data_IF_516211839085
#
_entry.id   IF_516211839085
#
_cell.length_a   1.000
_cell.length_b   1.000
_cell.length_c   1.000
_cell.angle_alpha   90.00
_cell.angle_beta   90.00
_cell.angle_gamma   90.00
#
_symmetry.space_group_name_H-M   'P 1'
#
loop_
_entity.id
_entity.type
_entity.pdbx_description
1 polymer ?
#
# COMPACT_ATOMS: atom_id res chain seq x y z
N UNK A 1 -56.20 33.74 -50.81
CA UNK A 1 -56.19 32.46 -49.48
C UNK A 1 -54.78 31.58 -50.33
N UNK A 2 -54.23 31.25 -49.24
CA UNK A 2 -52.63 30.52 -49.98
C UNK A 2 -53.19 29.15 -49.87
N UNK A 3 -52.84 28.35 -50.64
CA UNK A 3 -53.33 27.08 -50.79
C UNK A 3 -52.78 25.88 -50.00
N UNK A 4 -51.41 26.32 -49.18
CA UNK A 4 -50.68 25.57 -47.93
C UNK A 4 -51.63 26.65 -46.57
N UNK A 5 -51.58 25.24 -45.89
CA UNK A 5 -51.65 25.82 -44.12
C UNK A 5 -50.46 26.22 -43.76
N UNK A 6 -49.48 25.92 -44.05
CA UNK A 6 -47.99 26.14 -43.09
C UNK A 6 -47.31 25.77 -45.22
N UNK A 7 -45.39 26.71 -45.11
CA UNK A 7 -44.67 26.40 -45.70
C UNK A 7 -44.58 27.30 -46.78
N UNK A 8 -43.70 27.25 -48.28
CA UNK A 8 -44.72 27.59 -49.84
C UNK A 8 -45.86 27.16 -50.07
N UNK A 9 -46.53 28.07 -50.42
CA UNK A 9 -47.55 27.41 -51.00
C UNK A 9 -48.09 28.68 -52.17
N UNK A 10 -48.67 28.71 -52.52
CA UNK A 10 -49.46 29.51 -54.06
C UNK A 10 -51.11 30.79 -53.84
N UNK A 11 -50.68 31.93 -53.93
CA UNK A 11 -52.10 32.87 -53.83
C UNK A 11 -52.26 33.19 -55.40
N UNK A 12 -53.54 32.82 -56.09
CA UNK A 12 -54.14 32.88 -56.84
C UNK A 12 -54.80 34.23 -56.97
N UNK A 13 -54.52 35.17 -58.16
CA UNK A 13 -55.29 36.41 -58.48
C UNK A 13 -55.63 35.82 -59.70
N UNK A 14 -56.76 36.20 -60.27
CA UNK A 14 -58.09 36.71 -61.39
C UNK A 14 -56.72 37.71 -62.37
N UNK A 15 -56.45 37.39 -63.52
CA UNK A 15 -55.84 38.08 -64.44
C UNK A 15 -57.12 38.59 -65.57
N UNK A 16 -57.31 39.52 -66.32
CA UNK A 16 -58.24 40.13 -67.03
C UNK A 16 -57.18 41.05 -67.93
N UNK A 17 -57.30 41.01 -69.24
CA UNK A 17 -57.33 42.47 -69.96
C UNK A 17 -58.02 43.41 -69.81
N UNK A 18 -57.03 44.44 -70.10
CA UNK A 18 -57.77 46.03 -69.41
C UNK A 18 -58.87 46.15 -70.63
N UNK A 19 -58.98 45.40 -71.80
CA UNK A 19 -60.02 45.81 -72.52
C UNK A 19 -61.28 45.06 -72.28
N UNK A 20 -60.81 43.79 -71.42
CA UNK A 20 -61.99 42.93 -71.09
C UNK A 20 -62.26 41.54 -72.03
N UNK A 21 -61.16 41.37 -73.18
CA UNK A 21 -61.31 40.64 -74.15
C UNK A 21 -59.92 39.66 -74.08
N UNK A 22 -59.90 38.53 -74.44
CA UNK A 22 -58.95 37.78 -74.30
C UNK A 22 -57.99 38.19 -75.04
N UNK A 23 -58.54 37.90 -76.47
CA UNK A 23 -57.96 37.93 -77.51
C UNK A 23 -57.25 39.14 -78.07
N UNK A 24 -57.41 40.69 -77.22
CA UNK A 24 -56.80 41.62 -77.12
C UNK A 24 -55.08 41.12 -76.36
N UNK A 25 -55.00 40.41 -75.64
CA UNK A 25 -53.87 40.38 -74.80
C UNK A 25 -53.38 39.43 -75.68
N UNK A 26 -51.54 39.06 -75.77
CA UNK A 26 -50.30 38.90 -75.92
C UNK A 26 -50.42 38.02 -74.69
N UNK A 27 -49.91 36.32 -75.17
CA UNK A 27 -50.16 35.37 -73.74
C UNK A 27 -48.57 35.56 -72.87
N UNK A 28 -47.47 35.85 -73.97
CA UNK A 28 -46.42 36.23 -73.11
C UNK A 28 -46.16 37.82 -72.45
N UNK A 29 -46.99 38.36 -72.55
CA UNK A 29 -47.07 39.78 -72.08
C UNK A 29 -48.19 39.64 -70.44
N UNK A 30 -48.65 38.48 -70.35
CA UNK A 30 -50.09 38.09 -69.48
C UNK A 30 -48.88 37.44 -68.02
N UNK A 31 -49.21 38.69 -67.15
CA UNK A 31 -48.40 38.68 -65.83
C UNK A 31 -49.36 37.34 -64.64
N UNK A 32 -47.99 36.59 -64.29
CA UNK A 32 -48.16 34.97 -64.07
C UNK A 32 -49.21 35.46 -63.04
N UNK A 33 -50.53 34.79 -62.83
CA UNK A 33 -51.43 35.10 -61.70
C UNK A 33 -51.40 34.28 -60.52
N UNK A 34 -50.65 33.66 -60.05
CA UNK A 34 -49.62 32.82 -59.42
C UNK A 34 -48.67 33.80 -58.68
N UNK A 35 -49.05 34.34 -57.39
CA UNK A 35 -47.82 34.59 -56.78
C UNK A 35 -47.59 33.19 -55.27
N UNK A 36 -46.17 33.67 -55.24
CA UNK A 36 -45.96 32.76 -53.68
C UNK A 36 -46.67 33.44 -52.41
N UNK A 37 -46.75 32.67 -51.77
CA UNK A 37 -47.11 32.85 -50.25
C UNK A 37 -46.59 32.02 -49.40
N UNK A 38 -45.64 33.13 -48.30
CA UNK A 38 -44.92 32.37 -47.32
C UNK A 38 -45.47 31.98 -46.02
N UNK A 39 -46.13 31.03 -45.85
CA UNK A 39 -46.36 31.03 -44.17
C UNK A 39 -45.50 30.31 -43.02
N UNK A 40 -45.98 30.25 -42.10
CA UNK A 40 -44.96 29.74 -40.97
C UNK A 40 -44.35 28.24 -42.12
N UNK A 41 -42.92 28.05 -41.37
CA UNK A 41 -42.54 26.57 -41.92
C UNK A 41 -43.70 25.49 -41.32
N UNK A 42 -43.46 24.08 -41.97
CA UNK A 42 -44.13 23.05 -41.80
C UNK A 42 -43.61 22.24 -40.70
N UNK A 43 -43.34 22.21 -39.32
CA UNK A 43 -42.94 21.90 -38.38
C UNK A 43 -43.59 21.47 -37.55
N UNK A 44 -42.60 20.22 -37.04
CA UNK A 44 -43.12 19.02 -36.17
C UNK A 44 -41.93 18.05 -35.23
N UNK A 45 -42.45 18.07 -33.89
CA UNK A 45 -40.95 17.40 -33.35
C UNK A 45 -40.78 16.15 -33.71
N UNK A 46 -39.42 15.43 -34.04
CA UNK A 46 -38.40 15.20 -34.16
C UNK A 46 -38.06 14.19 -32.91
N UNK A 47 -38.68 13.20 -32.78
CA UNK A 47 -38.57 12.20 -31.19
C UNK A 47 -37.21 11.03 -31.40
N UNK A 48 -36.52 11.28 -30.52
CA UNK A 48 -35.62 10.14 -30.83
C UNK A 48 -35.50 9.23 -29.28
N UNK A 49 -34.98 7.74 -29.46
CA UNK A 49 -35.27 7.06 -28.72
C UNK A 49 -35.01 7.11 -27.77
N UNK A 50 -35.31 6.59 -26.39
CA UNK A 50 -35.01 6.98 -24.92
C UNK A 50 -33.53 5.96 -25.27
N UNK A 51 -32.49 6.92 -24.12
CA UNK A 51 -31.37 5.91 -23.78
C UNK A 51 -31.73 4.89 -22.61
N UNK A 52 -30.54 4.59 -22.36
CA UNK A 52 -30.27 3.20 -21.03
C UNK A 52 -30.38 4.35 -19.41
N UNK A 53 -31.40 3.56 -18.67
CA UNK A 53 -31.47 4.17 -17.53
C UNK A 53 -30.10 5.12 -16.66
N UNK A 54 -30.16 5.83 -16.47
CA UNK A 54 -29.15 6.11 -15.70
C UNK A 54 -28.64 5.32 -14.25
N UNK A 55 -29.71 4.81 -14.49
CA UNK A 55 -29.04 3.96 -12.51
C UNK A 55 -30.18 2.38 -13.45
N UNK A 56 -29.58 1.55 -11.83
CA UNK A 56 -29.86 0.45 -12.15
C UNK A 56 -31.11 0.05 -10.97
N UNK A 57 -30.95 1.05 -10.43
CA UNK A 57 -31.96 1.04 -8.83
C UNK A 57 -31.36 2.48 -8.47
N UNK A 58 -32.75 3.07 -7.28
CA UNK A 58 -32.85 3.61 -6.50
C UNK A 58 -33.54 5.21 -7.18
N UNK A 59 -33.60 5.66 -8.14
CA UNK A 59 -34.35 6.32 -9.06
C UNK A 59 -33.10 7.09 -10.23
N UNK A 60 -33.33 6.91 -11.48
CA UNK A 60 -32.45 7.09 -12.63
C UNK A 60 -33.42 8.17 -13.37
N UNK A 61 -32.59 8.87 -14.29
CA UNK A 61 -32.92 9.29 -15.89
C UNK A 61 -33.06 8.42 -17.12
N UNK A 62 -34.09 8.46 -18.09
CA UNK A 62 -33.46 8.29 -19.18
C UNK A 62 -33.70 9.21 -20.10
N UNK A 63 -32.73 9.57 -20.77
CA UNK A 63 -33.44 10.69 -21.83
C UNK A 63 -33.24 10.40 -23.29
N UNK A 64 -34.15 11.27 -24.04
CA UNK A 64 -34.13 11.38 -25.58
C UNK A 64 -33.79 12.37 -26.14
N UNK A 65 -33.60 12.38 -27.31
CA UNK A 65 -33.30 13.33 -28.43
C UNK A 65 -34.74 14.15 -28.98
N UNK A 66 -35.13 15.17 -28.75
CA UNK A 66 -36.05 15.91 -29.00
C UNK A 66 -35.91 17.17 -29.78
N UNK A 67 -36.12 16.80 -31.16
CA UNK A 67 -35.65 18.17 -32.34
C UNK A 67 -36.94 18.58 -33.06
N UNK A 68 -37.18 20.28 -33.25
CA UNK A 68 -38.01 21.00 -34.04
C UNK A 68 -37.37 20.29 -35.22
N UNK A 69 -38.12 19.73 -36.29
CA UNK A 69 -37.82 19.76 -38.04
C UNK A 69 -38.89 20.33 -38.64
N UNK A 70 -38.74 20.67 -39.60
CA UNK A 70 -39.72 21.02 -40.86
C UNK A 70 -39.87 19.88 -41.45
N UNK A 71 -41.26 19.31 -41.86
CA UNK A 71 -41.70 18.02 -42.20
C UNK A 71 -41.45 17.78 -43.82
N UNK A 72 -41.43 18.97 -44.62
CA UNK A 72 -41.18 18.29 -46.03
C UNK A 72 -39.48 18.51 -45.42
N UNK A 73 -38.61 19.11 -45.66
CA UNK A 73 -37.08 19.11 -45.56
C UNK A 73 -36.31 18.10 -44.90
N UNK A 74 -36.80 18.33 -43.74
CA UNK A 74 -36.40 17.48 -42.29
C UNK A 74 -35.42 18.14 -41.86
N UNK A 75 -34.99 19.39 -42.04
CA UNK A 75 -34.17 20.57 -41.58
C UNK A 75 -34.34 20.68 -40.11
N UNK A 76 -33.45 20.53 -39.37
CA UNK A 76 -33.36 21.42 -38.12
C UNK A 76 -33.65 22.79 -38.09
N UNK A 77 -35.08 23.01 -37.13
CA UNK A 77 -35.68 24.36 -36.84
C UNK A 77 -35.17 24.81 -35.49
N UNK A 78 -35.41 26.14 -34.95
CA UNK A 78 -35.36 26.58 -33.70
C UNK A 78 -36.80 25.80 -33.14
N UNK A 79 -36.86 25.53 -31.50
CA UNK A 79 -37.92 25.30 -30.72
C UNK A 79 -39.17 25.80 -30.89
N UNK A 80 -39.40 27.37 -31.09
CA UNK A 80 -40.32 27.63 -30.89
C UNK A 80 -41.18 27.73 -32.57
N UNK A 81 -40.80 27.23 -33.64
CA UNK A 81 -41.35 26.86 -34.29
C UNK A 81 -42.54 26.07 -34.48
N UNK A 82 -42.23 24.85 -33.06
CA UNK A 82 -43.07 23.95 -32.96
C UNK A 82 -43.66 24.08 -31.76
N UNK A 83 -43.15 24.51 -30.75
CA UNK A 83 -43.83 24.87 -29.72
C UNK A 83 -45.48 26.19 -29.92
N UNK A 84 -45.41 26.67 -30.69
CA UNK A 84 -46.63 27.29 -31.76
C UNK A 84 -47.80 26.36 -32.17
N UNK A 85 -47.17 24.87 -32.38
CA UNK A 85 -48.33 23.50 -32.69
C UNK A 85 -48.88 22.91 -31.84
N UNK A 86 -47.39 22.42 -31.32
CA UNK A 86 -47.64 21.47 -30.31
C UNK A 86 -46.62 21.39 -29.08
N UNK A 87 -46.91 20.88 -27.91
CA UNK A 87 -46.28 20.95 -26.57
C UNK A 87 -44.93 20.43 -27.32
N UNK A 88 -43.89 20.93 -26.00
CA UNK A 88 -42.53 20.03 -26.35
C UNK A 88 -42.54 18.74 -25.70
N UNK A 89 -42.61 17.48 -26.44
CA UNK A 89 -42.67 16.33 -25.65
C UNK A 89 -40.92 16.57 -24.49
N UNK A 90 -40.86 15.47 -23.41
CA UNK A 90 -40.08 15.33 -22.34
C UNK A 90 -39.14 14.74 -23.27
N UNK A 91 -38.21 15.64 -22.31
CA UNK A 91 -36.56 15.26 -22.91
C UNK A 91 -35.93 13.94 -21.90
N UNK A 92 -36.55 13.76 -20.85
CA UNK A 92 -36.15 13.23 -19.73
C UNK A 92 -37.51 12.41 -19.09
N UNK A 93 -37.75 11.39 -18.45
CA UNK A 93 -38.18 10.60 -17.77
C UNK A 93 -37.65 9.98 -16.58
N UNK A 94 -38.27 10.11 -15.42
CA UNK A 94 -37.79 9.04 -14.46
C UNK A 94 -37.73 7.35 -14.76
N UNK A 95 -37.05 6.87 -14.62
CA UNK A 95 -36.99 5.41 -15.13
C UNK A 95 -36.32 4.70 -13.17
N UNK A 96 -36.77 3.22 -13.02
CA UNK A 96 -35.91 2.39 -11.96
C UNK A 96 -36.56 3.36 -10.39
N UNK A 97 -37.34 3.41 -10.22
CA UNK A 97 -38.15 4.06 -8.79
C UNK A 97 -37.83 3.15 -7.62
N UNK A 98 -37.43 1.67 -7.51
CA UNK A 98 -37.15 0.92 -6.51
C UNK A 98 -36.40 1.30 -6.10
N UNK A 99 -36.10 1.53 -4.55
CA UNK A 99 -34.75 1.43 -3.68
C UNK A 99 -33.87 0.59 -4.14
N UNK A 100 -32.35 0.64 -4.28
CA UNK A 100 -31.31 0.08 -4.19
C UNK A 100 -31.04 -1.05 -2.80
N UNK A 101 -31.32 -1.89 -3.44
CA UNK A 101 -30.78 -3.31 -2.02
C UNK A 101 -28.70 -2.85 -1.55
N UNK A 102 -28.43 -3.28 -0.82
CA UNK A 102 -27.13 -3.54 -0.49
C UNK A 102 -26.53 -4.24 -1.37
N UNK A 103 -25.09 -4.51 -1.26
CA UNK A 103 -24.18 -5.90 -1.78
C UNK A 103 -24.08 -6.51 -0.54
N UNK A 104 -23.97 -7.85 -1.10
CA UNK A 104 -23.52 -9.10 0.11
C UNK A 104 -22.73 -9.30 -0.25
N UNK A 105 -21.07 -9.27 0.49
CA UNK A 105 -20.09 -10.15 0.76
C UNK A 105 -19.80 -11.19 1.68
N UNK A 106 -19.05 -12.40 1.27
CA UNK A 106 -18.96 -13.03 2.01
C UNK A 106 -17.33 -12.81 2.68
N UNK A 107 -17.07 -13.63 3.95
CA UNK A 107 -15.61 -13.32 4.11
C UNK A 107 -14.73 -13.77 3.20
N UNK A 108 -13.37 -13.04 2.98
CA UNK A 108 -12.05 -13.70 2.60
C UNK A 108 -11.66 -15.12 2.46
N UNK A 109 -11.56 -15.74 1.38
CA UNK A 109 -10.96 -17.14 1.05
C UNK A 109 -9.90 -16.99 1.75
N UNK A 110 -8.92 -18.09 1.74
CA UNK A 110 -7.61 -18.10 1.96
C UNK A 110 -6.57 -17.51 1.17
N UNK A 111 -5.31 -16.99 1.60
CA UNK A 111 -4.28 -16.09 0.25
C UNK A 111 -3.85 -17.31 -0.38
N UNK A 112 -3.74 -16.72 -1.75
CA UNK A 112 -3.16 -17.87 -2.55
C UNK A 112 -1.61 -18.25 -2.34
N UNK A 113 -0.98 -16.81 -1.77
CA UNK A 113 0.68 -17.47 -1.59
C UNK A 113 0.26 -16.86 0.17
N UNK A 114 0.98 -17.76 0.99
CA UNK A 114 1.55 -17.31 1.73
C UNK A 114 2.66 -16.30 2.37
N UNK A 115 3.26 -16.01 1.38
CA UNK A 115 4.28 -14.55 1.10
C UNK A 115 4.96 -14.22 -0.53
N UNK A 116 5.47 -12.98 -0.48
CA UNK A 116 5.80 -13.09 -1.61
C UNK A 116 4.64 -11.92 -2.40
N UNK A 117 3.51 -12.12 -1.86
CA UNK A 117 2.36 -11.39 -2.51
C UNK A 117 1.48 -12.43 -3.14
N UNK A 118 0.23 -12.25 -2.66
CA UNK A 118 -0.58 -13.17 -3.26
C UNK A 118 -2.03 -12.68 -3.56
N UNK A 119 -3.32 -13.19 -3.94
CA UNK A 119 -4.74 -12.50 -3.69
C UNK A 119 -5.84 -13.43 -3.22
N UNK A 120 -6.62 -12.63 -2.35
CA UNK A 120 -7.51 -13.38 -1.86
C UNK A 120 -9.09 -13.04 -2.19
N UNK A 121 -9.79 -13.79 -2.77
CA UNK A 121 -11.47 -13.39 -3.19
C UNK A 121 -12.27 -13.93 -2.09
N UNK A 122 -13.32 -13.31 -2.50
CA UNK A 122 -14.35 -12.90 -1.61
C UNK A 122 -15.68 -13.53 -2.74
N UNK A 123 -16.93 -13.89 -2.01
CA UNK A 123 -18.04 -13.55 -3.16
C UNK A 123 -18.90 -12.59 -2.69
N UNK A 124 -18.94 -11.55 -3.84
CA UNK A 124 -19.72 -10.66 -4.05
C UNK A 124 -20.70 -10.74 -4.93
N UNK A 125 -22.23 -10.95 -4.21
CA UNK A 125 -23.43 -11.07 -4.92
C UNK A 125 -24.30 -9.61 -4.31
N UNK A 126 -25.21 -9.48 -5.50
CA UNK A 126 -26.19 -8.76 -5.06
C UNK A 126 -28.06 -9.62 -5.07
N UNK A 127 -28.39 -9.20 -4.34
CA UNK A 127 -29.56 -10.54 -3.71
C UNK A 127 -30.99 -10.48 -4.91
N UNK A 128 -30.98 -9.17 -5.77
CA UNK A 128 -31.88 -9.63 -6.63
C UNK A 128 -30.86 -8.66 -7.69
N UNK A 129 -31.20 -9.34 -9.52
CA UNK A 129 -30.64 -9.15 -10.30
C UNK A 129 -30.97 -7.39 -11.00
N UNK A 130 -30.05 -6.89 -10.75
CA UNK A 130 -29.68 -5.71 -11.37
C UNK A 130 -30.65 -4.33 -10.09
N UNK A 131 -31.23 -4.91 -8.90
CA UNK A 131 -31.44 -3.81 -7.89
C UNK A 131 -30.48 -3.84 -6.79
N UNK A 132 -28.73 -3.64 -6.86
CA UNK A 132 -27.37 -3.30 -5.87
C UNK A 132 -27.04 -2.28 -6.85
N UNK A 133 -26.81 -0.91 -6.69
CA UNK A 133 -25.78 0.01 -7.12
C UNK A 133 -24.57 -0.71 -7.87
N UNK A 134 -24.26 -0.49 -9.18
CA UNK A 134 -23.23 -1.43 -9.71
C UNK A 134 -21.92 -0.45 -9.52
N UNK A 135 -22.19 0.74 -9.53
CA UNK A 135 -20.84 1.90 -8.88
C UNK A 135 -20.26 2.10 -7.69
N UNK A 136 -21.43 1.23 -6.76
CA UNK A 136 -21.06 0.20 -5.57
C UNK A 136 -20.37 -0.79 -5.27
N UNK A 137 -20.12 -1.45 -6.45
CA UNK A 137 -19.88 -2.97 -6.35
C UNK A 137 -18.48 -3.27 -5.72
N UNK A 138 -18.45 -3.43 -4.25
CA UNK A 138 -17.53 -4.00 -3.84
C UNK A 138 -16.62 -4.81 -4.61
N UNK A 139 -15.88 -4.70 -4.51
CA UNK A 139 -14.13 -5.55 -5.25
C UNK A 139 -14.24 -6.93 -4.87
N UNK A 140 -14.09 -8.17 -5.67
CA UNK A 140 -14.16 -9.07 -5.04
C UNK A 140 -12.41 -9.97 -5.14
N UNK A 141 -11.43 -9.13 -5.52
CA UNK A 141 -10.37 -9.60 -5.24
C UNK A 141 -9.60 -8.69 -4.34
N UNK A 142 -8.80 -9.15 -3.31
CA UNK A 142 -7.22 -7.99 -3.05
C UNK A 142 -6.28 -8.60 -2.88
N UNK A 143 -4.77 -8.18 -2.90
CA UNK A 143 -3.62 -8.53 -2.23
C UNK A 143 -3.73 -8.71 -0.69
N UNK A 144 -3.05 -9.72 -0.69
CA UNK A 144 -2.50 -10.22 0.43
C UNK A 144 -0.78 -10.53 0.52
N UNK A 145 -0.53 -11.18 2.18
CA UNK A 145 1.19 -11.43 2.45
C UNK A 145 1.90 -10.41 1.58
N UNK A 146 1.83 -9.62 1.83
CA UNK A 146 3.12 -8.58 0.81
C UNK A 146 4.09 -9.01 1.39
N UNK A 147 4.55 -9.05 2.34
CA UNK A 147 5.88 -9.60 2.81
C UNK A 147 6.94 -9.87 2.52
N UNK A 148 7.76 -10.23 2.14
CA UNK A 148 9.00 -11.32 1.52
C UNK A 148 9.04 -12.72 1.77
N UNK A 149 9.29 -13.71 0.88
CA UNK A 149 9.55 -15.35 1.65
C UNK A 149 10.88 -15.50 1.98
N UNK A 150 10.85 -14.51 2.88
CA UNK A 150 12.55 -14.50 3.46
C UNK A 150 12.71 -14.16 4.99
N UNK A 151 13.63 -15.29 5.56
CA UNK A 151 13.51 -14.88 7.58
C UNK A 151 14.98 -15.13 7.56
N UNK A 152 15.41 -14.71 8.63
CA UNK A 152 16.39 -14.93 9.08
C UNK A 152 16.24 -16.46 10.05
N UNK A 153 17.69 -17.52 9.01
CA UNK A 153 17.89 -19.19 10.32
C UNK A 153 18.62 -18.85 10.71
N UNK A 154 18.77 -19.19 12.22
CA UNK A 154 20.42 -19.09 13.29
C UNK A 154 20.28 -20.53 13.33
N UNK A 155 21.47 -20.88 13.47
CA UNK A 155 22.18 -22.27 13.78
C UNK A 155 22.47 -22.33 15.21
N UNK A 156 23.26 -23.68 15.66
CA UNK A 156 23.90 -24.18 16.94
C UNK A 156 24.64 -22.91 17.21
N UNK A 157 25.06 -22.63 18.59
CA UNK A 157 25.47 -21.90 19.22
C UNK A 157 27.27 -22.75 19.12
N UNK A 158 28.46 -22.22 18.81
CA UNK A 158 29.70 -23.08 18.38
C UNK A 158 30.10 -22.86 19.85
N UNK A 159 31.64 -23.76 19.64
CA UNK A 159 32.05 -23.46 21.18
C UNK A 159 32.36 -22.19 22.00
N UNK A 160 32.80 -22.14 22.97
CA UNK A 160 32.87 -20.91 23.37
C UNK A 160 34.43 -20.66 23.68
N UNK A 161 34.66 -19.35 23.57
CA UNK A 161 36.17 -18.98 23.63
C UNK A 161 37.17 -19.12 24.74
N UNK A 162 36.80 -19.10 25.72
CA UNK A 162 37.23 -19.44 26.96
C UNK A 162 36.63 -20.80 27.99
N UNK A 163 37.12 -21.49 28.54
CA UNK A 163 36.57 -22.48 29.46
C UNK A 163 35.93 -21.91 30.84
N UNK A 164 36.83 -20.86 31.53
CA UNK A 164 36.18 -20.18 32.52
C UNK A 164 37.07 -18.93 32.08
N UNK A 165 36.52 -17.84 33.27
CA UNK A 165 36.84 -16.40 33.74
C UNK A 165 35.88 -15.71 32.18
N UNK A 166 34.75 -16.34 31.68
CA UNK A 166 33.92 -15.56 30.60
C UNK A 166 34.13 -16.11 29.43
N UNK A 167 33.65 -16.04 28.54
CA UNK A 167 33.91 -16.30 26.91
C UNK A 167 32.63 -15.50 26.55
N UNK A 168 32.99 -15.94 25.07
CA UNK A 168 32.15 -15.45 23.93
C UNK A 168 31.89 -16.55 23.07
N UNK A 169 30.45 -16.79 22.80
CA UNK A 169 30.50 -18.23 21.79
C UNK A 169 29.23 -16.96 20.55
N UNK A 170 29.59 -17.79 19.24
CA UNK A 170 29.18 -17.11 18.06
C UNK A 170 28.53 -18.37 17.70
N UNK A 171 27.46 -18.17 16.84
CA UNK A 171 26.58 -19.01 16.22
C UNK A 171 26.52 -18.44 14.64
N UNK A 172 26.01 -19.35 13.51
CA UNK A 172 25.97 -18.65 11.64
C UNK A 172 24.37 -18.27 11.89
N UNK A 173 23.86 -17.25 10.83
CA UNK A 173 22.89 -16.14 10.80
C UNK A 173 23.07 -16.69 9.27
N UNK A 174 22.05 -17.34 8.62
CA UNK A 174 21.73 -17.25 7.30
C UNK A 174 20.01 -16.57 7.07
N UNK A 175 20.23 -15.70 6.01
CA UNK A 175 19.18 -15.46 5.72
C UNK A 175 18.65 -16.56 4.49
N UNK A 176 17.39 -16.84 4.82
CA UNK A 176 16.70 -18.07 4.01
C UNK A 176 15.41 -18.30 3.30
N UNK A 177 15.27 -18.75 2.18
CA UNK A 177 13.77 -18.22 1.24
C UNK A 177 13.23 -19.44 1.85
N UNK A 178 11.62 -18.88 2.51
CA UNK A 178 10.85 -19.82 2.80
C UNK A 178 9.93 -20.61 1.52
N UNK A 179 10.02 -20.32 0.85
CA UNK A 179 9.18 -21.44 -0.49
C UNK A 179 10.27 -22.49 -1.06
N UNK A 180 11.73 -21.84 -1.27
CA UNK A 180 12.60 -22.86 -1.52
C UNK A 180 13.22 -23.89 -0.76
N UNK A 181 13.28 -22.97 0.23
CA UNK A 181 14.05 -23.60 1.80
C UNK A 181 16.06 -23.68 1.57
N UNK A 182 16.60 -22.45 0.64
CA UNK A 182 17.52 -22.47 0.40
C UNK A 182 18.20 -20.79 0.46
N UNK A 183 19.28 -20.73 0.68
CA UNK A 183 20.12 -20.10 1.50
C UNK A 183 20.33 -18.67 0.52
N UNK A 184 19.72 -17.71 0.65
CA UNK A 184 19.80 -16.29 -0.27
C UNK A 184 21.61 -16.08 -0.62
N UNK A 185 21.75 -14.97 -1.61
CA UNK A 185 23.14 -14.79 -1.73
C UNK A 185 22.97 -13.87 -0.92
N UNK A 186 21.94 -12.64 -1.43
CA UNK A 186 21.75 -11.30 -0.91
C UNK A 186 20.91 -11.41 0.80
N UNK A 187 21.60 -11.21 1.85
CA UNK A 187 21.43 -11.19 3.09
C UNK A 187 20.33 -9.64 3.33
N UNK A 188 20.20 -8.73 2.24
CA UNK A 188 19.42 -7.86 2.73
C UNK A 188 18.05 -7.80 2.62
N UNK A 189 17.26 -8.82 2.06
CA UNK A 189 16.29 -9.75 1.62
C UNK A 189 15.39 -10.02 2.84
N UNK A 190 16.59 -9.93 3.69
CA UNK A 190 15.95 -10.34 5.10
C UNK A 190 15.96 -9.27 6.43
N UNK A 191 16.13 -7.67 5.78
CA UNK A 191 16.31 -6.73 6.64
C UNK A 191 15.11 -6.55 7.07
N UNK A 192 13.70 -7.12 6.69
CA UNK A 192 12.46 -6.35 7.12
C UNK A 192 11.97 -7.14 8.44
N UNK A 193 13.53 -8.30 8.47
CA UNK A 193 13.38 -9.15 10.40
C UNK A 193 14.76 -8.19 10.76
N UNK A 194 14.22 -8.30 12.29
CA UNK A 194 15.52 -7.70 13.60
C UNK A 194 16.18 -8.58 13.57
N UNK A 195 17.66 -8.44 13.00
CA UNK A 195 18.63 -9.01 12.92
C UNK A 195 19.01 -9.97 14.20
N UNK A 196 19.06 -11.04 14.17
CA UNK A 196 19.02 -11.90 15.39
C UNK A 196 20.53 -12.19 16.13
N UNK A 197 20.34 -12.04 17.51
CA UNK A 197 21.92 -12.02 18.23
C UNK A 197 22.73 -13.36 17.76
N UNK A 198 23.98 -12.84 17.30
CA UNK A 198 25.03 -13.72 16.76
C UNK A 198 25.72 -14.17 17.81
N UNK A 199 25.81 -13.77 18.69
CA UNK A 199 26.75 -13.52 19.69
C UNK A 199 26.26 -13.10 21.23
N UNK A 200 26.75 -14.44 22.10
CA UNK A 200 26.52 -14.31 23.23
C UNK A 200 27.62 -14.66 24.55
N UNK A 201 27.77 -14.63 25.67
CA UNK A 201 28.06 -14.49 26.58
C UNK A 201 28.59 -16.02 27.18
N UNK A 202 29.51 -16.84 27.44
CA UNK A 202 29.80 -18.36 28.16
C UNK A 202 30.86 -18.15 28.84
N UNK A 203 29.97 -19.82 30.26
CA UNK A 203 31.46 -19.44 30.88
C UNK A 203 31.93 -18.49 31.98
N UNK A 204 30.75 -18.04 32.56
CA UNK A 204 31.45 -17.00 33.25
C UNK A 204 31.90 -17.25 34.81
N UNK A 205 32.17 -18.70 34.95
CA UNK A 205 32.71 -19.30 36.00
C UNK A 205 33.97 -18.82 36.24
N UNK A 206 34.86 -18.46 37.42
CA UNK A 206 36.08 -18.14 37.47
C UNK A 206 37.17 -19.27 37.15
N UNK A 207 37.61 -18.85 36.32
CA UNK A 207 39.04 -20.03 36.43
C UNK A 207 39.90 -20.59 37.96
N UNK A 208 39.57 -21.74 37.92
CA UNK A 208 40.11 -22.51 39.30
C UNK A 208 41.73 -21.82 39.36
N UNK A 209 42.45 -21.00 39.81
CA UNK A 209 43.32 -21.01 40.27
C UNK A 209 43.92 -21.64 41.54
N UNK A 210 44.04 -22.90 41.22
CA UNK A 210 44.93 -23.43 42.06
C UNK A 210 46.14 -23.05 41.99
N UNK A 211 46.55 -21.41 42.73
CA UNK A 211 47.30 -21.57 44.13
C UNK A 211 47.46 -22.64 44.72
N UNK A 212 47.90 -23.58 44.80
CA UNK A 212 48.37 -24.34 45.91
C UNK A 212 49.05 -23.41 47.05
N UNK A 213 47.93 -23.23 47.84
CA UNK A 213 48.34 -22.40 49.33
C UNK A 213 49.26 -23.58 49.65
N UNK A 214 50.58 -23.24 49.99
CA UNK A 214 51.42 -23.53 50.11
C UNK A 214 51.66 -23.30 51.67
N UNK A 215 51.16 -24.23 52.35
CA UNK A 215 51.35 -24.13 53.70
C UNK A 215 53.06 -24.42 54.43
N UNK A 216 53.78 -23.86 54.34
CA UNK A 216 54.77 -24.06 54.88
C UNK A 216 54.66 -25.20 56.44
N UNK A 217 54.85 -26.84 55.83
CA UNK A 217 55.21 -27.57 57.10
C UNK A 217 56.44 -27.21 57.85
N UNK A 218 57.67 -27.25 56.96
CA UNK A 218 59.30 -27.33 57.01
C UNK A 218 60.16 -27.10 56.34
N UNK A 219 61.15 -26.15 56.80
CA UNK A 219 61.92 -25.69 55.57
C UNK A 219 62.42 -27.49 54.78
N UNK A 220 62.68 -27.08 53.50
CA UNK A 220 62.97 -27.80 52.41
C UNK A 220 64.89 -28.25 52.69
N UNK A 221 65.05 -26.86 52.95
CA UNK A 221 67.08 -26.59 53.33
C UNK A 221 66.84 -27.34 54.89
N UNK A 222 68.43 -27.55 54.93
CA UNK A 222 69.09 -27.92 56.10
C UNK A 222 68.88 -26.78 56.92
N UNK A 223 68.93 -26.83 58.33
CA UNK A 223 68.55 -25.93 58.91
C UNK A 223 69.94 -25.08 59.15
N UNK A 224 71.13 -25.20 59.17
CA UNK A 224 72.15 -24.82 59.19
C UNK A 224 72.11 -23.94 57.30
N UNK A 225 72.13 -24.39 56.37
CA UNK A 225 71.65 -23.50 55.36
C UNK A 225 70.71 -22.53 55.53
N UNK A 226 69.27 -22.78 55.91
CA UNK A 226 68.08 -21.82 55.73
C UNK A 226 68.94 -20.34 56.96
N UNK A 227 69.83 -21.56 58.11
CA UNK A 227 70.16 -20.15 59.06
C UNK A 227 71.10 -19.13 58.42
N UNK A 228 72.22 -19.98 57.93
CA UNK A 228 72.83 -19.14 56.97
C UNK A 228 72.35 -17.88 55.91
N UNK A 229 71.58 -18.25 55.30
CA UNK A 229 70.58 -17.35 54.38
C UNK A 229 69.95 -16.27 55.18
N UNK A 230 69.26 -16.76 56.52
CA UNK A 230 68.50 -15.95 57.30
C UNK A 230 69.72 -14.73 57.56
N UNK A 231 70.69 -14.88 58.04
CA UNK A 231 71.89 -14.17 58.22
C UNK A 231 72.20 -13.17 57.45
N UNK A 232 72.12 -13.93 56.53
CA UNK A 232 72.89 -13.38 55.21
C UNK A 232 71.60 -12.21 54.29
N UNK A 233 70.30 -12.44 55.14
CA UNK A 233 69.14 -11.25 54.92
C UNK A 233 68.40 -11.90 53.51
N UNK A 234 68.92 -12.93 53.15
CA UNK A 234 68.30 -13.22 52.01
C UNK A 234 66.40 -13.80 52.12
N UNK A 235 66.16 -14.03 52.96
CA UNK A 235 64.71 -14.25 52.96
C UNK A 235 63.63 -13.53 52.59
N UNK A 236 63.83 -12.84 51.73
CA UNK A 236 63.10 -11.53 50.90
C UNK A 236 62.75 -12.37 49.51
N UNK A 237 64.21 -13.74 49.16
CA UNK A 237 63.80 -13.94 47.81
C UNK A 237 62.72 -15.00 47.92
N UNK A 238 61.43 -15.01 46.81
CA UNK A 238 60.35 -15.91 46.78
C UNK A 238 60.87 -16.97 47.00
N UNK A 239 61.64 -17.82 46.38
CA UNK A 239 62.21 -18.52 46.14
C UNK A 239 63.06 -19.00 46.99
N UNK A 240 63.80 -18.28 48.00
CA UNK A 240 64.13 -18.43 49.53
C UNK A 240 63.06 -18.80 50.45
N UNK A 241 62.06 -18.06 50.36
CA UNK A 241 61.07 -17.85 51.47
C UNK A 241 60.58 -18.96 51.46
N UNK A 242 60.15 -19.33 50.01
CA UNK A 242 59.63 -21.26 49.56
C UNK A 242 60.27 -22.28 50.22
N UNK A 243 61.51 -22.00 50.28
CA UNK A 243 62.85 -23.29 50.31
C UNK A 243 62.68 -23.30 51.82
N UNK A 244 63.10 -21.88 52.61
CA UNK A 244 63.31 -21.95 53.90
C UNK A 244 62.40 -20.98 54.96
N UNK A 245 61.14 -21.39 54.46
CA UNK A 245 59.41 -21.07 54.69
C UNK A 245 59.64 -20.97 56.34
N UNK A 246 60.33 -21.53 57.69
CA UNK A 246 59.84 -21.60 58.69
C UNK A 246 60.80 -20.61 59.50
N UNK A 247 62.42 -21.05 59.04
CA UNK A 247 63.59 -19.97 59.32
C UNK A 247 63.40 -18.53 58.81
N UNK A 248 62.91 -18.70 58.05
CA UNK A 248 62.51 -16.99 57.45
C UNK A 248 61.46 -16.62 57.79
N UNK A 249 60.15 -17.28 58.62
CA UNK A 249 58.91 -16.71 59.47
C UNK A 249 59.03 -16.67 60.84
N UNK A 250 60.74 -16.61 61.15
CA UNK A 250 60.55 -16.32 62.56
C UNK A 250 60.92 -14.75 63.01
N UNK A 251 61.35 -13.79 62.09
CA UNK A 251 61.32 -12.29 62.34
C UNK A 251 60.32 -11.72 62.38
N UNK A 252 58.96 -11.67 62.30
CA UNK A 252 57.62 -11.04 62.74
C UNK A 252 57.80 -10.66 64.01
N UNK A 253 58.63 -9.85 64.61
CA UNK A 253 58.81 -9.35 66.08
C UNK A 253 60.31 -9.07 66.45
N UNK A 254 60.84 -7.96 66.25
CA UNK A 254 61.33 -7.13 66.57
C UNK A 254 62.84 -6.22 65.93
N UNK A 255 62.11 -5.27 65.16
CA UNK A 255 63.05 -4.32 64.36
C UNK A 255 61.55 -3.09 64.59
N UNK A 256 61.04 -2.80 65.74
CA UNK A 256 60.26 -0.81 66.12
C UNK A 256 61.94 -0.39 66.74
N UNK A 257 62.93 0.85 66.61
CA UNK A 257 62.62 2.15 66.04
C UNK A 257 63.42 3.37 65.55
N UNK A 258 63.69 3.65 64.43
CA UNK A 258 64.59 4.27 64.43
C UNK A 258 63.96 5.30 63.12
N UNK A 259 63.34 6.56 63.85
CA UNK A 259 63.70 7.87 63.34
C UNK A 259 62.44 8.41 61.72
N UNK A 260 61.47 9.03 62.11
CA UNK A 260 61.64 10.67 61.89
C UNK A 260 61.90 10.78 60.48
N UNK A 261 61.18 11.97 59.62
CA UNK A 261 60.39 12.91 60.11
C UNK A 261 59.73 13.41 58.29
N UNK A 262 58.32 13.84 58.23
CA UNK A 262 58.31 15.11 57.38
C UNK A 262 57.35 14.98 56.64
N UNK A 263 56.33 15.10 56.39
CA UNK A 263 55.58 16.81 55.09
C UNK A 263 55.60 16.12 53.94
N UNK A 264 54.36 16.69 53.14
CA UNK A 264 53.32 17.20 53.27
C UNK A 264 52.59 17.74 52.17
N UNK A 265 51.49 17.84 52.27
CA UNK A 265 50.66 18.90 50.66
C UNK A 265 50.78 17.66 49.67
N UNK A 266 49.66 17.70 48.80
CA UNK A 266 48.49 18.20 48.80
C UNK A 266 47.73 17.28 48.85
#
# INVERSE_FOLDING_TARGET
QCSTTCGLGASWRTVHCSTGKDEDCVAANKPVPARRCYLRPCSSWRIGNWSKCSKNCGGGLKVRDVHCVDTREQRLLRPFHCQAVVYKPPMQTPCQTKPCLDWYTSSWRECSESCGGGEQERLVTCPEFGRCDEMLRPNNTRPCNTHPCTKWVVGSWGECTATCGGGIQRRQVKCMNTKTGEAEEDSSLCDHEQWPENTQKCNPQDCDTSESTFVCERDRLTFSFCQTLRILGRCHLPTVNVQCCRTCRQHGHSARDRGNERVSRR
#
